data_IF_697351117216
#
_entry.id   IF_697351117216
#
_cell.length_a   1.000
_cell.length_b   1.000
_cell.length_c   1.000
_cell.angle_alpha   90.00
_cell.angle_beta   90.00
_cell.angle_gamma   90.00
#
_symmetry.space_group_name_H-M   'P 1'
#
loop_
_entity.id
_entity.type
_entity.pdbx_description
1 polymer ?
#
# COMPACT_ATOMS: atom_id res chain seq x y z
N UNK A 1 -5.80 6.40 16.21
CA UNK A 1 -4.36 7.03 15.86
C UNK A 1 -3.75 7.04 14.11
N UNK A 2 -4.42 5.83 13.64
CA UNK A 2 -4.18 6.08 12.42
C UNK A 2 -5.21 7.21 10.87
N UNK A 3 -5.74 6.87 11.42
CA UNK A 3 -7.47 7.68 11.18
C UNK A 3 -6.60 9.87 11.54
N UNK A 4 -5.95 10.24 11.95
CA UNK A 4 -5.29 11.06 12.42
C UNK A 4 -4.33 11.34 11.24
N UNK A 5 -3.54 10.83 11.01
CA UNK A 5 -2.24 10.44 9.99
C UNK A 5 -2.96 10.56 8.33
N UNK A 6 -4.08 9.56 8.07
CA UNK A 6 -4.54 9.61 6.87
C UNK A 6 -5.67 10.99 6.81
N UNK A 7 -6.11 11.54 7.90
CA UNK A 7 -6.71 12.87 7.60
C UNK A 7 -5.95 14.00 7.51
N UNK A 8 -4.97 14.07 7.59
CA UNK A 8 -3.51 14.79 7.99
C UNK A 8 -2.91 14.91 6.38
N UNK A 9 -2.38 13.88 5.66
CA UNK A 9 -2.04 13.50 4.48
C UNK A 9 -3.54 13.94 3.75
N UNK A 10 -4.67 13.48 3.69
CA UNK A 10 -5.72 13.79 2.82
C UNK A 10 -6.20 15.25 3.28
N UNK A 11 -5.97 15.96 3.49
CA UNK A 11 -5.82 17.66 3.62
C UNK A 11 -4.49 18.28 2.95
N UNK A 12 -3.40 17.88 3.16
CA UNK A 12 -2.18 18.18 2.29
C UNK A 12 -2.14 17.31 1.14
N UNK A 13 -2.36 16.52 0.42
CA UNK A 13 -2.51 15.99 -0.56
C UNK A 13 -3.33 16.06 -1.47
N UNK A 14 -3.03 16.36 -2.60
CA UNK A 14 -4.42 16.92 -3.30
C UNK A 14 -4.26 15.40 -4.50
N UNK A 15 -5.44 14.65 -4.12
CA UNK A 15 -5.24 13.23 -5.04
C UNK A 15 -5.87 13.37 -6.47
N UNK A 16 -5.97 14.42 -6.36
CA UNK A 16 -6.78 14.87 -8.20
C UNK A 16 -5.72 15.01 -9.25
N UNK A 17 -4.24 15.61 -8.22
CA UNK A 17 -2.96 15.76 -8.76
C UNK A 17 -2.53 14.72 -9.35
N UNK A 18 -2.23 14.45 -10.42
CA UNK A 18 -1.29 12.57 -10.88
C UNK A 18 0.17 12.92 -10.35
N UNK A 19 0.64 14.16 -10.16
CA UNK A 19 2.22 14.39 -9.38
C UNK A 19 2.28 13.83 -7.41
N UNK A 20 0.68 13.90 -6.89
CA UNK A 20 0.51 13.55 -5.80
C UNK A 20 -0.03 12.14 -5.63
N UNK A 21 -0.93 11.65 -6.52
CA UNK A 21 -1.21 10.29 -6.64
C UNK A 21 0.13 9.54 -7.01
N UNK A 22 1.11 10.10 -7.69
CA UNK A 22 2.48 9.50 -7.78
C UNK A 22 3.57 9.23 -6.46
N UNK A 23 3.34 10.53 -5.89
CA UNK A 23 4.01 10.45 -4.55
C UNK A 23 3.08 9.21 -3.61
N UNK A 24 1.79 9.57 -3.50
CA UNK A 24 0.83 8.77 -2.57
C UNK A 24 1.75 6.96 -3.12
N UNK A 25 1.24 6.89 -4.44
CA UNK A 25 2.16 5.71 -4.75
C UNK A 25 3.66 5.06 -3.54
N UNK A 26 4.14 5.92 -4.10
CA UNK A 26 5.54 6.25 -3.69
C UNK A 26 5.60 6.34 -2.35
N UNK A 27 5.02 6.94 -1.49
CA UNK A 27 4.31 6.44 -0.11
C UNK A 27 4.17 4.98 0.56
N UNK A 28 3.22 4.68 -0.19
CA UNK A 28 2.97 3.36 0.40
C UNK A 28 3.90 2.30 0.09
N UNK A 29 4.15 2.20 -0.93
CA UNK A 29 5.52 1.08 -1.51
C UNK A 29 6.78 1.71 -0.71
N UNK A 30 6.92 2.77 -0.26
CA UNK A 30 8.13 2.89 0.99
C UNK A 30 7.71 2.11 2.33
N UNK A 31 6.92 2.67 2.64
CA UNK A 31 6.26 2.15 3.98
C UNK A 31 6.28 0.65 3.77
N UNK A 32 5.49 0.05 2.78
CA UNK A 32 5.46 -1.53 2.84
C UNK A 32 6.96 -2.20 3.09
N UNK A 33 7.63 -1.07 2.05
CA UNK A 33 9.35 -1.52 2.18
C UNK A 33 9.87 -2.12 3.36
N UNK A 34 9.36 -0.87 4.59
CA UNK A 34 9.74 -0.96 5.91
C UNK A 34 9.83 -2.62 6.27
N UNK A 35 8.13 -3.12 6.56
CA UNK A 35 7.80 -4.04 7.32
C UNK A 35 7.45 -5.28 6.62
N UNK A 36 8.20 -5.02 5.07
CA UNK A 36 8.54 -6.49 5.09
C UNK A 36 8.53 -7.67 5.46
N UNK A 37 9.33 -8.15 6.80
CA UNK A 37 9.22 -9.03 7.82
C UNK A 37 8.04 -9.22 8.53
N UNK A 38 6.74 -8.50 8.49
CA UNK A 38 5.95 -8.54 9.35
C UNK A 38 4.86 -9.25 8.13
N UNK A 39 5.13 -9.02 7.04
CA UNK A 39 4.02 -9.34 5.83
C UNK A 39 3.88 -11.05 6.09
N UNK A 40 3.39 -11.97 6.32
CA UNK A 40 3.42 -13.22 5.30
C UNK A 40 3.77 -13.45 3.83
N UNK A 41 4.52 -14.66 4.03
CA UNK A 41 6.01 -14.95 3.22
C UNK A 41 5.17 -14.23 1.61
N UNK A 42 4.22 -14.96 0.85
CA UNK A 42 3.65 -14.74 -0.08
C UNK A 42 3.20 -13.21 0.03
N UNK A 43 3.26 -12.35 0.81
CA UNK A 43 3.73 -10.62 0.25
C UNK A 43 4.11 -9.85 0.08
N UNK A 44 5.79 -10.76 0.90
CA UNK A 44 6.86 -9.72 1.04
C UNK A 44 7.71 -9.57 -0.27
N UNK A 45 7.45 -9.98 -1.68
CA UNK A 45 7.60 -9.32 -2.88
C UNK A 45 6.83 -8.29 -3.53
N UNK A 46 5.82 -7.62 -3.06
CA UNK A 46 4.93 -7.08 -3.56
C UNK A 46 5.55 -5.67 -3.42
N UNK A 47 6.47 -5.08 -2.36
CA UNK A 47 6.87 -3.67 -2.41
C UNK A 47 7.82 -3.25 -3.36
N UNK A 48 9.06 -4.32 -3.44
CA UNK A 48 9.92 -4.27 -4.62
C UNK A 48 9.17 -4.62 -6.02
N UNK A 49 8.03 -5.36 -6.12
CA UNK A 49 7.55 -5.36 -7.58
C UNK A 49 6.82 -4.01 -7.69
N UNK A 50 6.47 -3.54 -6.72
CA UNK A 50 5.48 -1.93 -7.19
C UNK A 50 6.82 -1.10 -7.22
N UNK A 51 7.77 -0.99 -6.85
CA UNK A 51 9.22 0.03 -7.16
C UNK A 51 9.67 -0.38 -7.98
N UNK A 52 9.96 -1.88 -8.49
CA UNK A 52 10.32 -1.78 -9.59
C UNK A 52 9.22 -1.64 -10.97
N UNK A 53 7.98 -1.53 -10.88
CA UNK A 53 7.37 -1.16 -11.80
C UNK A 53 7.15 0.27 -12.07
N UNK A 54 7.15 1.45 -11.06
CA UNK A 54 7.62 2.56 -10.86
C UNK A 54 8.44 3.45 -11.02
N UNK A 55 9.50 2.64 -11.57
CA UNK A 55 11.04 3.17 -12.12
C UNK A 55 10.99 2.12 -13.31
N UNK A 56 10.19 1.59 -13.57
CA UNK A 56 10.17 1.20 -15.37
C UNK A 56 11.63 0.21 -15.63
N UNK A 57 10.82 -0.66 -14.31
CA UNK A 57 11.83 -2.16 -14.48
C UNK A 57 11.03 -3.12 -14.50
N UNK A 58 9.89 -3.09 -14.25
CA UNK A 58 9.11 -3.92 -14.68
C UNK A 58 7.68 -4.21 -15.62
N UNK A 59 7.29 -4.38 -16.02
CA UNK A 59 5.81 -4.35 -17.09
C UNK A 59 4.85 -4.50 -15.77
N UNK A 60 3.37 -3.67 -16.59
CA UNK A 60 1.84 -3.78 -15.68
C UNK A 60 1.70 -5.01 -15.84
N UNK A 61 2.25 -6.60 -16.38
CA UNK A 61 1.90 -8.19 -16.36
C UNK A 61 2.79 -8.48 -15.38
N UNK A 62 3.66 -8.10 -14.58
CA UNK A 62 4.31 -8.77 -13.33
C UNK A 62 3.56 -8.11 -11.72
N UNK A 63 3.15 -6.95 -11.79
CA UNK A 63 2.70 -6.25 -10.90
C UNK A 63 1.23 -7.36 -11.03
N UNK A 64 0.12 -7.54 -12.05
CA UNK A 64 -1.13 -7.76 -12.27
C UNK A 64 -0.86 -9.45 -11.93
N UNK A 65 0.22 -9.77 -12.34
CA UNK A 65 0.30 -11.31 -11.71
C UNK A 65 0.37 -11.57 -10.09
N UNK A 66 1.51 -10.42 -9.90
CA UNK A 66 1.26 -10.39 -8.40
C UNK A 66 0.29 -10.37 -7.50
N UNK A 67 -0.36 -9.39 -7.71
CA UNK A 67 -2.01 -8.94 -7.77
C UNK A 67 -2.47 -10.30 -7.50
N UNK A 68 -2.80 -10.80 -8.51
CA UNK A 68 -3.34 -12.16 -8.72
C UNK A 68 -3.51 -13.09 -7.77
N UNK A 69 -1.93 -13.58 -7.88
CA UNK A 69 -1.52 -14.26 -6.96
C UNK A 69 -1.85 -14.16 -5.55
N UNK A 70 -1.55 -12.53 -4.75
CA UNK A 70 -1.82 -12.75 -3.39
C UNK A 70 -3.81 -12.47 -3.37
N UNK A 71 -4.34 -12.13 -4.10
CA UNK A 71 -5.95 -12.55 -4.46
C UNK A 71 -6.44 -13.68 -4.11
N UNK A 72 -5.80 -14.43 -4.56
CA UNK A 72 -5.95 -16.22 -4.55
C UNK A 72 -5.54 -16.77 -3.24
N UNK A 73 -4.36 -16.22 -2.57
CA UNK A 73 -4.04 -16.48 -1.53
C UNK A 73 -5.06 -16.31 -0.10
N UNK A 74 -5.75 -15.10 0.14
CA UNK A 74 -7.35 -15.25 0.20
C UNK A 74 -8.70 -15.26 -0.15
N UNK A 75 -8.50 -16.35 -1.40
CA UNK A 75 -9.81 -16.23 -1.73
C UNK A 75 -10.86 -17.21 -0.52
N UNK A 76 -12.14 -16.72 -0.70
CA UNK A 76 -12.92 -16.92 0.35
C UNK A 76 -12.76 -16.42 1.65
N UNK A 77 -11.36 -15.63 1.76
CA UNK A 77 -11.33 -14.49 3.21
C UNK A 77 -11.04 -13.39 2.99
N UNK A 78 -11.45 -12.82 1.52
CA UNK A 78 -11.27 -11.52 1.31
C UNK A 78 -11.71 -10.21 1.64
N UNK A 79 -12.92 -10.45 2.61
CA UNK A 79 -13.87 -9.54 3.37
C UNK A 79 -13.37 -10.19 5.26
N UNK A 80 -12.42 -11.05 5.19
CA UNK A 80 -11.80 -11.21 7.03
C UNK A 80 -10.98 -10.23 7.08
N UNK A 81 -11.66 -10.17 8.86
CA UNK A 81 -10.46 -9.43 9.43
C UNK A 81 -9.55 -9.45 10.10
N UNK A 82 -8.84 -10.89 10.25
CA UNK A 82 -7.54 -11.29 9.93
C UNK A 82 -6.63 -11.11 9.97
N UNK A 83 -5.88 -10.81 11.12
CA UNK A 83 -4.42 -10.24 10.69
C UNK A 83 -3.49 -10.42 9.55
N UNK A 84 -3.81 -11.57 8.78
CA UNK A 84 -2.75 -12.13 8.12
C UNK A 84 -3.55 -11.52 6.68
N UNK A 85 -4.81 -11.82 6.69
CA UNK A 85 -5.79 -11.74 5.41
C UNK A 85 -5.35 -9.60 5.40
N UNK A 86 -5.40 -8.80 6.22
CA UNK A 86 -5.36 -7.78 6.19
C UNK A 86 -4.07 -7.18 5.90
N UNK A 87 -2.52 -7.85 5.99
CA UNK A 87 -1.63 -7.62 5.84
C UNK A 87 -1.59 -7.63 4.25
N UNK A 88 -2.10 -9.25 3.83
CA UNK A 88 -2.61 -9.07 2.44
C UNK A 88 -2.72 -8.36 1.55
N UNK A 89 -4.03 -7.92 1.96
CA UNK A 89 -4.73 -6.61 1.24
C UNK A 89 -4.09 -5.32 1.49
N UNK A 90 -3.28 -5.02 2.50
CA UNK A 90 -2.20 -3.87 2.54
C UNK A 90 -1.56 -4.19 1.75
N UNK A 91 -0.98 -5.62 1.39
CA UNK A 91 0.12 -5.14 -0.15
C UNK A 91 -0.51 -5.07 -1.46
N UNK A 92 -2.19 -6.00 -1.57
CA UNK A 92 -2.33 -5.73 -2.46
C UNK A 92 -2.44 -3.87 -3.01
N UNK A 93 -2.91 -2.92 -2.19
CA UNK A 93 -3.00 -1.61 -2.32
C UNK A 93 -2.05 -0.63 -2.91
N UNK A 94 -0.99 -1.48 -2.80
CA UNK A 94 0.55 -0.99 -3.24
C UNK A 94 1.06 -1.28 -4.54
N UNK A 95 0.58 -2.33 -5.09
CA UNK A 95 0.45 -3.21 -6.26
C UNK A 95 -1.13 -2.60 -7.79
N UNK A 96 -1.76 -1.73 -6.77
CA UNK A 96 -2.88 -0.98 -7.56
C UNK A 96 -2.16 0.41 -8.36
N UNK A 97 -1.28 0.22 -9.24
CA UNK A 97 -0.55 1.21 -9.86
C UNK A 97 -2.40 2.26 -10.13
N UNK A 98 -2.14 3.03 -9.58
CA UNK A 98 -3.20 4.41 -9.64
C UNK A 98 -3.64 5.23 -10.47
N UNK A 99 -4.30 3.95 -11.83
CA UNK A 99 -4.38 4.56 -13.17
C UNK A 99 -6.27 4.85 -13.40
N UNK A 100 -6.33 4.65 -12.13
CA UNK A 100 -8.26 4.79 -12.33
C UNK A 100 -8.79 5.16 -10.63
N UNK A 101 -9.09 6.57 -11.21
CA UNK A 101 -9.63 7.07 -10.49
C UNK A 101 -9.94 7.51 -8.85
N UNK A 102 -9.62 6.67 -7.93
CA UNK A 102 -9.77 5.80 -6.93
C UNK A 102 -8.39 6.08 -5.85
N UNK A 103 -7.89 6.62 -6.23
CA UNK A 103 -6.21 6.94 -5.27
C UNK A 103 -6.61 7.40 -3.99
N UNK A 104 -7.60 8.21 -3.66
CA UNK A 104 -7.75 8.11 -2.00
C UNK A 104 -8.49 7.04 -1.59
N UNK A 105 -9.18 6.29 -1.84
CA UNK A 105 -9.91 5.20 -1.56
C UNK A 105 -9.12 3.95 -1.07
N UNK A 106 -8.13 3.50 -2.43
CA UNK A 106 -6.95 2.93 -2.12
C UNK A 106 -6.11 3.09 -0.97
N UNK A 107 -5.76 4.56 -0.43
CA UNK A 107 -4.73 5.15 0.05
C UNK A 107 -5.57 4.74 1.71
N UNK A 108 -7.12 5.25 1.86
CA UNK A 108 -7.80 4.89 2.94
C UNK A 108 -7.66 3.37 3.29
N UNK A 109 -8.20 2.80 2.57
CA UNK A 109 -7.92 0.99 2.64
C UNK A 109 -6.60 0.71 3.17
N UNK A 110 -5.38 1.00 2.45
CA UNK A 110 -4.51 1.17 2.69
C UNK A 110 -4.23 1.14 4.27
N UNK A 111 -4.33 2.67 5.01
CA UNK A 111 -3.76 2.75 6.54
C UNK A 111 -5.01 1.82 6.96
N UNK A 112 -6.33 1.91 6.90
CA UNK A 112 -7.33 0.74 7.58
C UNK A 112 -6.92 -0.49 7.79
N UNK A 113 -5.93 -1.57 6.60
CA UNK A 113 -5.85 -2.85 6.72
C UNK A 113 -3.93 -2.42 7.23
N UNK A 114 -4.25 -1.53 7.44
CA UNK A 114 -2.41 -1.73 7.82
C UNK A 114 -2.35 -1.45 9.58
N UNK A 115 -3.19 -0.45 9.98
CA UNK A 115 -3.67 -0.78 11.20
C UNK A 115 -4.24 -1.46 11.64
N UNK A 116 -5.31 -2.20 11.18
CA UNK A 116 -5.91 -3.29 11.83
C UNK A 116 -5.12 -4.83 11.21
N UNK A 117 -4.42 -5.06 10.49
CA UNK A 117 -3.59 -5.86 10.14
C UNK A 117 -2.03 -5.84 11.40
N UNK A 118 -1.89 -4.69 12.46
CA UNK A 118 -1.25 -4.76 13.26
C UNK A 118 0.42 -4.88 13.20
N UNK A 119 0.63 -3.90 11.29
CA UNK A 119 1.43 -3.53 11.11
C UNK A 119 2.42 -2.01 11.67
N UNK A 120 3.74 -2.43 11.65
CA UNK A 120 4.32 -1.20 12.59
C UNK A 120 4.31 0.01 12.28
N UNK A 121 3.29 1.03 13.16
CA UNK A 121 3.37 2.40 12.93
C UNK A 121 4.23 3.44 12.99
N UNK A 122 5.60 3.08 13.64
CA UNK A 122 6.64 3.55 13.64
C UNK A 122 7.27 3.52 12.49
N UNK A 123 7.00 2.33 11.27
CA UNK A 123 7.40 2.50 9.94
C UNK A 123 6.76 3.54 8.95
N UNK A 124 5.42 3.51 9.25
CA UNK A 124 4.16 4.26 8.83
C UNK A 124 4.42 5.59 8.76
N UNK A 125 4.69 6.15 10.29
CA UNK A 125 5.02 7.40 9.92
C UNK A 125 6.50 8.20 9.97
N UNK A 126 7.27 7.21 9.81
CA UNK A 126 8.82 7.34 9.00
C UNK A 126 8.54 7.49 7.74
N UNK A 127 7.50 6.76 7.03
CA UNK A 127 7.60 7.19 5.63
C UNK A 127 6.66 7.84 5.08
N UNK A 128 5.53 8.55 5.84
CA UNK A 128 4.97 9.89 5.64
C UNK A 128 5.81 11.11 6.02
N UNK A 129 7.07 11.29 7.29
CA UNK A 129 7.66 11.93 7.23
C UNK A 129 8.58 12.14 6.10
N UNK A 130 8.61 11.07 5.18
CA UNK A 130 10.26 11.41 4.23
C UNK A 130 9.27 11.92 3.02
N UNK A 131 8.17 11.35 2.88
CA UNK A 131 7.55 11.72 1.37
C UNK A 131 6.96 13.00 1.40
N UNK A 132 6.26 13.49 2.90
CA UNK A 132 5.19 14.28 3.04
C UNK A 132 5.85 15.75 3.75
N UNK A 133 6.84 15.25 4.19
CA UNK A 133 7.50 16.35 5.23
C UNK A 133 6.61 16.87 6.74
N UNK A 134 6.06 15.73 6.65
CA UNK A 134 4.62 16.15 8.20
C UNK A 134 5.39 15.35 9.33
#
# INVERSE_FOLDING_TARGET
>A
MSTKLFATISVVVDLDDPAEQFLAQRFMIEALGRVTQQLPEIARSAAAIANRFITGVAGAEEVIGERVHLWQAIEGRDQSSEPEVLKIRTAICVLHPMDMGATADTLELFFAFWQRGGLGLPELEAAVKNKFGI
#
